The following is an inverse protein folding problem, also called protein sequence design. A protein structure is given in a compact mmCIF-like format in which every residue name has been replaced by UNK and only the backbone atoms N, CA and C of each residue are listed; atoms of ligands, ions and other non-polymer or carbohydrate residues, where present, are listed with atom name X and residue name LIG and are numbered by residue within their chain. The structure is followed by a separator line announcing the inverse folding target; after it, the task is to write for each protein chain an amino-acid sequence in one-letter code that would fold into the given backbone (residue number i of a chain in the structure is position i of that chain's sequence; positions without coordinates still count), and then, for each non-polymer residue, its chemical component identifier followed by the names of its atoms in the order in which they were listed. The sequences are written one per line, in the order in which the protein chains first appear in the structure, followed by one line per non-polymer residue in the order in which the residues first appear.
data_IF_525134419729
#
_entry.id   IF_525134419729
#
_cell.length_a   1.000
_cell.length_b   1.000
_cell.length_c   1.000
_cell.angle_alpha   90.00
_cell.angle_beta   90.00
_cell.angle_gamma   90.00
#
_symmetry.space_group_name_H-M   'P 1'
#
loop_
_entity.id
_entity.type
_entity.pdbx_description
1 polymer ?
#
# COMPACT_ATOMS: atom_id res chain seq x y z
N UNK A 1 1.16 -22.89 -7.47
CA UNK A 1 1.13 -21.50 -7.72
C UNK A 1 0.54 -20.21 -6.56
N UNK A 2 1.63 -19.56 -6.92
CA UNK A 2 1.09 -18.15 -5.76
C UNK A 2 1.57 -16.66 -6.70
N UNK A 3 0.40 -16.08 -7.36
CA UNK A 3 0.54 -14.55 -8.09
C UNK A 3 1.32 -13.98 -7.28
N UNK A 4 2.13 -12.53 -8.00
CA UNK A 4 2.64 -11.34 -6.67
C UNK A 4 1.35 -10.32 -6.98
N UNK A 5 1.37 -9.32 -6.65
CA UNK A 5 0.39 -8.55 -6.09
C UNK A 5 0.10 -7.75 -7.35
N UNK A 6 0.90 -7.55 -8.55
CA UNK A 6 0.83 -6.88 -10.04
C UNK A 6 -0.25 -8.18 -11.06
N UNK A 7 -0.08 -9.45 -10.12
CA UNK A 7 -1.41 -10.46 -11.34
C UNK A 7 -2.29 -10.87 -10.22
N UNK A 8 -2.94 -9.93 -9.49
CA UNK A 8 -4.24 -10.19 -8.42
C UNK A 8 -4.76 -9.13 -8.57
N UNK A 9 -5.27 -8.72 -9.80
CA UNK A 9 -6.67 -7.84 -9.90
C UNK A 9 -7.88 -8.65 -10.25
N UNK A 10 -8.86 -8.52 -10.37
CA UNK A 10 -10.34 -8.81 -10.81
C UNK A 10 -10.04 -8.79 -12.46
N UNK A 11 -9.08 -8.20 -12.87
CA UNK A 11 -8.44 -7.97 -14.14
C UNK A 11 -7.76 -9.21 -14.73
N UNK A 12 -7.52 -10.08 -13.64
CA UNK A 12 -6.48 -10.67 -14.25
C UNK A 12 -7.29 -12.14 -13.90
N UNK A 13 -8.15 -12.30 -13.57
CA UNK A 13 -9.10 -13.66 -12.95
C UNK A 13 -9.94 -13.51 -14.02
N UNK A 14 -10.80 -12.77 -13.98
CA UNK A 14 -12.50 -12.74 -14.71
C UNK A 14 -11.99 -13.06 -16.08
N UNK A 15 -11.48 -13.16 -17.14
CA UNK A 15 -11.22 -13.34 -18.16
C UNK A 15 -10.66 -15.01 -18.71
N UNK A 16 -10.34 -15.07 -17.39
CA UNK A 16 -9.97 -16.89 -17.64
C UNK A 16 -11.11 -17.58 -16.47
N UNK A 17 -12.27 -16.98 -16.13
CA UNK A 17 -13.74 -17.70 -15.70
C UNK A 17 -13.08 -18.87 -14.53
N UNK A 18 -14.39 -20.11 -14.89
CA UNK A 18 -13.89 -20.71 -13.57
C UNK A 18 -12.30 -21.69 -13.54
N UNK A 19 -11.42 -21.30 -14.11
CA UNK A 19 -10.18 -21.86 -14.42
C UNK A 19 -9.45 -21.06 -13.59
N UNK A 20 -9.48 -20.44 -13.10
CA UNK A 20 -8.89 -19.12 -11.89
C UNK A 20 -9.36 -19.44 -10.35
N UNK A 21 -10.51 -20.29 -10.46
CA UNK A 21 -11.21 -20.50 -8.85
C UNK A 21 -9.96 -21.01 -8.34
N UNK A 22 -9.84 -20.51 -6.71
CA UNK A 22 -8.98 -20.90 -6.07
C UNK A 22 -7.57 -20.55 -6.38
N UNK A 23 -7.10 -19.76 -7.31
CA UNK A 23 -6.35 -18.60 -7.78
C UNK A 23 -5.51 -17.73 -6.37
N UNK A 24 -4.18 -18.18 -6.17
CA UNK A 24 -3.72 -17.01 -4.70
C UNK A 24 -3.07 -16.57 -5.08
N UNK A 25 -2.70 -15.15 -4.44
CA UNK A 25 -1.91 -14.04 -4.97
C UNK A 25 -1.28 -13.12 -3.36
N UNK A 26 -0.57 -12.52 -3.57
CA UNK A 26 0.24 -12.09 -2.42
C UNK A 26 -0.52 -10.91 -2.77
N UNK A 27 -1.02 -10.14 -1.60
CA UNK A 27 -1.33 -8.68 -1.72
C UNK A 27 -0.76 -7.77 -0.09
N UNK A 28 -1.31 -6.54 -0.02
CA UNK A 28 -0.34 -5.94 0.78
C UNK A 28 -1.53 -4.86 1.49
N UNK A 29 -2.84 -5.19 1.03
CA UNK A 29 -4.04 -4.42 1.16
C UNK A 29 -5.37 -4.99 1.53
N UNK A 30 -6.34 -4.71 2.10
CA UNK A 30 -7.40 -5.69 2.11
C UNK A 30 -8.43 -5.69 0.67
N UNK A 31 -9.55 -6.27 0.85
CA UNK A 31 -10.52 -6.64 -0.48
C UNK A 31 -11.66 -6.46 -0.06
N UNK A 32 -12.34 -6.24 -1.16
CA UNK A 32 -13.64 -5.42 -1.20
C UNK A 32 -13.79 -3.92 -0.56
N UNK A 33 -15.36 -3.86 0.26
CA UNK A 33 -15.54 -2.45 0.57
C UNK A 33 -16.24 -2.34 1.81
N UNK A 34 -16.03 -3.53 2.70
CA UNK A 34 -16.71 -3.60 3.92
C UNK A 34 -15.82 -2.70 5.46
N UNK A 35 -15.07 -1.59 4.46
CA UNK A 35 -14.22 -0.89 5.72
C UNK A 35 -14.80 0.65 5.82
N UNK A 36 -15.07 1.41 7.39
CA UNK A 36 -15.44 2.88 7.55
C UNK A 36 -15.33 3.47 6.75
N UNK A 37 -14.16 3.65 6.10
CA UNK A 37 -13.65 4.89 5.11
C UNK A 37 -15.03 4.64 3.80
N UNK A 38 -15.67 3.83 3.22
CA UNK A 38 -16.19 3.70 2.21
C UNK A 38 -17.78 4.26 2.51
N UNK A 39 -18.00 4.45 3.65
CA UNK A 39 -19.16 5.42 4.15
C UNK A 39 -18.93 6.84 3.75
N UNK A 40 -17.60 7.25 4.11
CA UNK A 40 -17.39 8.87 3.70
C UNK A 40 -17.33 8.65 2.82
N UNK A 41 -16.40 7.42 1.59
CA UNK A 41 -16.52 8.12 0.27
C UNK A 41 -17.69 7.74 -0.41
N UNK A 42 -18.35 7.29 0.21
CA UNK A 42 -20.16 7.04 -0.21
C UNK A 42 -20.39 8.55 -0.66
N UNK A 43 -20.45 9.48 0.78
CA UNK A 43 -21.08 10.74 1.12
C UNK A 43 -20.32 12.01 0.54
N UNK A 44 -19.29 11.37 0.85
CA UNK A 44 -18.15 13.06 0.24
C UNK A 44 -18.03 12.46 -1.10
N UNK A 45 -17.84 11.64 -2.24
CA UNK A 45 -17.56 11.70 -3.42
C UNK A 45 -18.41 10.75 -4.14
N UNK A 46 -19.06 9.19 -4.07
CA UNK A 46 -19.70 9.05 -4.78
C UNK A 46 -21.21 9.40 -5.00
N UNK A 47 -21.81 9.99 -3.72
CA UNK A 47 -23.05 11.04 -3.81
C UNK A 47 -23.23 12.21 -4.26
N UNK A 48 -21.74 12.70 -4.23
CA UNK A 48 -21.06 14.37 -4.55
C UNK A 48 -21.37 13.92 -6.23
N UNK A 49 -21.35 12.97 -7.07
CA UNK A 49 -20.90 13.29 -8.45
C UNK A 49 -19.27 13.06 -8.78
N UNK A 50 -18.53 12.99 -7.68
CA UNK A 50 -17.58 13.20 -7.74
C UNK A 50 -16.44 11.42 -8.34
N UNK A 51 -16.81 10.73 -8.52
CA UNK A 51 -16.31 9.53 -8.70
C UNK A 51 -15.84 10.13 -9.86
N UNK A 52 -14.19 9.42 -10.12
CA UNK A 52 -13.44 9.30 -11.77
C UNK A 52 -14.18 8.21 -12.39
N UNK A 53 -13.93 8.01 -13.20
CA UNK A 53 -14.03 6.74 -14.38
C UNK A 53 -15.70 6.63 -14.53
N UNK A 54 -16.23 5.62 -14.48
CA UNK A 54 -17.49 5.08 -14.85
C UNK A 54 -17.62 5.08 -13.04
N UNK A 55 -17.37 4.96 -12.07
CA UNK A 55 -17.88 4.73 -10.40
C UNK A 55 -18.21 3.74 -10.07
N UNK A 56 -17.60 2.72 -10.52
CA UNK A 56 -18.04 1.20 -10.49
C UNK A 56 -17.32 0.41 -9.56
N UNK A 57 -15.43 0.86 -9.86
CA UNK A 57 -14.54 0.16 -9.41
C UNK A 57 -14.42 0.34 -8.02
N UNK A 58 -15.88 0.86 -7.14
CA UNK A 58 -15.39 0.60 -5.83
C UNK A 58 -15.19 -1.06 -4.98
N UNK A 59 -14.07 -0.73 -4.00
CA UNK A 59 -13.76 -2.17 -3.31
C UNK A 59 -12.59 -3.24 -4.38
N UNK A 60 -12.91 -2.65 -5.23
CA UNK A 60 -11.75 -3.62 -5.97
C UNK A 60 -10.55 -3.49 -5.67
N UNK A 61 -9.58 -4.67 -6.15
CA UNK A 61 -8.57 -4.83 -5.65
C UNK A 61 -7.20 -3.47 -5.56
N UNK A 62 -7.87 -2.84 -7.19
CA UNK A 62 -6.76 -1.53 -8.01
C UNK A 62 -7.38 -0.45 -7.29
N UNK A 63 -8.87 -0.24 -7.13
CA UNK A 63 -8.90 0.78 -5.98
C UNK A 63 -8.58 0.77 -4.85
N UNK A 64 -8.59 -0.34 -3.98
CA UNK A 64 -8.00 -0.38 -3.07
C UNK A 64 -6.44 -0.01 -2.38
N UNK A 65 -5.91 -0.63 -3.77
CA UNK A 65 -4.23 -0.18 -3.83
C UNK A 65 -3.99 1.44 -4.46
N UNK A 66 -5.25 1.98 -5.29
CA UNK A 66 -5.17 3.60 -5.05
C UNK A 66 -5.15 4.22 -3.93
N UNK A 67 -5.89 3.60 -2.91
CA UNK A 67 -6.25 4.12 -1.86
C UNK A 67 -5.37 4.08 -0.55
N UNK A 68 -4.44 2.73 -0.35
CA UNK A 68 -3.21 2.55 0.30
C UNK A 68 -2.08 3.86 -0.02
N UNK A 69 -1.59 3.82 -1.63
CA UNK A 69 -0.86 5.04 -1.81
C UNK A 69 -1.28 6.49 -1.67
N UNK A 70 -3.13 6.55 -1.83
CA UNK A 70 -2.96 8.41 -1.42
C UNK A 70 -3.30 8.76 -0.01
N UNK A 71 -3.38 6.97 0.76
CA UNK A 71 -3.34 7.36 2.18
C UNK A 71 -1.93 7.66 2.76
N UNK A 72 -0.86 6.83 2.23
CA UNK A 72 0.68 7.24 2.74
C UNK A 72 0.58 8.70 2.32
N UNK A 73 0.80 8.68 0.85
CA UNK A 73 1.33 9.87 0.30
C UNK A 73 0.53 11.33 1.59
N UNK A 74 -0.54 11.14 1.91
CA UNK A 74 -1.05 12.21 2.88
C UNK A 74 -1.08 12.36 4.55
N UNK A 75 -0.35 10.93 4.81
CA UNK A 75 -0.09 11.19 6.08
C UNK A 75 1.18 11.83 6.22
N UNK A 76 2.29 11.56 5.31
CA UNK A 76 3.64 11.58 5.07
C UNK A 76 3.33 13.45 4.61
N UNK A 77 2.46 13.95 3.86
CA UNK A 77 2.15 14.72 3.55
C UNK A 77 2.25 16.29 4.89
N UNK A 78 1.36 15.51 6.15
CA UNK A 78 0.82 15.86 7.19
C UNK A 78 1.76 15.80 8.05
N UNK A 79 3.05 14.66 8.30
CA UNK A 79 3.82 14.87 9.01
C UNK A 79 5.07 15.74 8.62
N UNK A 80 5.07 15.80 7.06
CA UNK A 80 5.76 16.96 6.88
C UNK A 80 5.34 18.83 7.73
N UNK A 81 3.82 18.65 7.38
CA UNK A 81 3.66 19.72 7.81
C UNK A 81 3.62 20.02 9.26
N UNK A 82 3.87 18.63 9.60
CA UNK A 82 3.82 19.12 11.83
C UNK A 82 5.34 19.38 11.55
N UNK A 83 6.02 18.94 10.81
CA UNK A 83 7.75 18.91 11.23
C UNK A 83 8.68 20.21 11.19
N UNK A 84 7.70 20.77 9.68
CA UNK A 84 8.33 22.38 9.82
C UNK A 84 7.36 23.39 9.66
N UNK A 85 5.95 23.02 10.33
CA UNK A 85 5.24 23.93 10.59
C UNK A 85 4.98 24.73 9.69
N UNK A 86 4.42 24.24 8.74
CA UNK A 86 3.65 24.76 7.06
C UNK A 86 2.70 24.24 6.81
N UNK A 87 2.15 24.86 5.63
CA UNK A 87 0.66 23.92 5.02
C UNK A 87 1.43 24.15 3.30
N UNK A 88 2.41 25.01 3.02
CA UNK A 88 3.10 24.50 2.07
C UNK A 88 4.33 24.33 1.70
N UNK A 89 4.32 22.71 1.83
CA UNK A 89 5.53 21.69 1.70
C UNK A 89 6.58 22.13 0.51
N UNK A 90 7.80 21.87 0.57
CA UNK A 90 8.36 21.93 -0.44
C UNK A 90 8.47 20.40 -0.59
N UNK A 91 9.20 20.01 -2.08
CA UNK A 91 9.59 18.59 -2.23
C UNK A 91 10.12 17.82 -1.15
N UNK A 92 11.80 18.62 -0.78
CA UNK A 92 12.45 18.34 0.70
C UNK A 92 11.89 18.28 1.85
N UNK A 93 10.95 18.73 2.11
CA UNK A 93 9.95 18.98 3.02
C UNK A 93 9.41 17.75 3.09
N UNK A 94 8.35 17.21 2.10
CA UNK A 94 7.56 15.99 1.91
C UNK A 94 8.63 14.82 1.84
N UNK A 95 10.06 14.53 1.80
CA UNK A 95 10.61 13.68 1.64
C UNK A 95 10.91 13.47 3.36
N UNK A 96 11.17 14.28 4.09
CA UNK A 96 11.27 14.42 5.49
C UNK A 96 9.86 14.14 6.06
N UNK A 97 9.07 14.10 5.94
CA UNK A 97 7.50 13.81 5.69
C UNK A 97 7.60 12.31 5.56
N UNK A 98 7.99 12.01 4.50
CA UNK A 98 7.77 10.08 3.84
C UNK A 98 8.94 9.55 5.33
N UNK A 99 9.97 10.05 5.52
CA UNK A 99 11.25 9.47 5.88
C UNK A 99 10.88 9.50 7.43
N UNK A 100 9.75 10.39 7.88
CA UNK A 100 9.50 10.51 9.14
C UNK A 100 7.84 9.68 9.07
N UNK A 101 7.84 8.97 8.51
CA UNK A 101 6.18 8.25 8.25
C UNK A 101 6.00 7.20 9.78
N UNK A 102 5.27 7.32 10.25
CA UNK A 102 4.72 5.98 11.34
C UNK A 102 3.31 6.05 11.24
N UNK A 103 2.79 4.89 10.81
CA UNK A 103 1.05 4.85 10.38
C UNK A 103 0.93 3.25 11.37
N UNK A 104 0.65 3.65 12.55
CA UNK A 104 0.02 2.07 13.27
C UNK A 104 -0.97 1.78 12.99
N UNK A 105 -1.61 0.71 13.33
CA UNK A 105 -2.51 0.04 12.97
C UNK A 105 -3.61 1.28 14.29
N UNK A 106 -3.67 1.75 15.21
CA UNK A 106 -4.73 2.75 15.56
C UNK A 106 -4.81 3.82 14.59
N UNK A 107 -3.44 4.61 14.22
CA UNK A 107 -4.05 5.24 13.01
C UNK A 107 -4.77 4.62 11.78
N UNK A 108 -4.53 3.37 11.60
CA UNK A 108 -5.44 3.21 10.02
C UNK A 108 -6.99 2.78 10.78
N UNK A 109 -7.00 2.45 12.01
CA UNK A 109 -8.48 2.40 12.37
C UNK A 109 -9.01 4.00 12.35
N UNK A 110 -8.60 4.87 13.25
CA UNK A 110 -8.91 6.27 13.18
C UNK A 110 -9.26 6.48 11.35
N UNK A 111 -8.68 6.25 10.88
CA UNK A 111 -8.68 6.47 8.91
C UNK A 111 -9.96 5.59 9.07
N UNK A 112 -10.34 4.78 9.28
CA UNK A 112 -11.75 4.00 8.87
C UNK A 112 -11.11 3.25 7.96
N UNK A 113 -9.80 2.69 8.15
CA UNK A 113 -9.21 1.46 7.43
C UNK A 113 -8.48 0.25 8.62
N UNK A 114 -9.13 -0.04 9.47
CA UNK A 114 -8.64 -1.11 10.10
C UNK A 114 -8.37 -2.62 9.70
N UNK A 115 -7.05 -3.12 9.94
CA UNK A 115 -6.47 -3.89 9.29
C UNK A 115 -6.57 -4.02 7.85
N UNK A 116 -6.60 -3.00 7.32
CA UNK A 116 -6.72 -2.52 5.84
C UNK A 116 -5.25 -3.02 4.59
N UNK A 117 -4.10 -2.59 5.53
CA UNK A 117 -3.03 -2.82 5.04
C UNK A 117 -1.89 -3.07 6.43
N UNK A 118 -0.70 -2.93 5.72
CA UNK A 118 0.50 -2.73 6.84
C UNK A 118 0.69 -1.95 7.28
N UNK A 119 0.84 -1.60 8.73
CA UNK A 119 1.62 -1.08 9.34
C UNK A 119 2.48 -0.24 9.18
N UNK A 120 2.86 0.78 8.75
CA UNK A 120 4.40 1.17 8.12
C UNK A 120 5.55 2.02 9.34
N UNK A 121 6.32 1.97 9.51
CA UNK A 121 7.50 2.68 10.18
C UNK A 121 8.97 3.06 9.17
N UNK A 122 8.27 4.64 8.43
CA UNK A 122 9.71 4.53 7.31
C UNK A 122 10.70 5.29 8.17
N UNK A 123 11.87 4.81 8.02
CA UNK A 123 13.14 5.99 8.44
C UNK A 123 13.90 6.37 7.25
N UNK A 124 15.10 7.45 7.03
CA UNK A 124 16.29 7.48 6.47
C UNK A 124 17.09 6.36 5.73
N UNK A 125 16.90 5.21 6.79
CA UNK A 125 17.64 3.47 5.93
C UNK A 125 16.68 3.03 5.68
N UNK A 126 15.31 2.90 5.63
CA UNK A 126 14.16 2.11 5.32
C UNK A 126 13.16 2.79 4.81
N UNK A 127 13.42 3.16 3.17
CA UNK A 127 11.83 3.23 2.63
C UNK A 127 11.19 2.21 2.38
N UNK A 128 11.02 1.36 2.51
CA UNK A 128 10.52 0.02 1.83
C UNK A 128 9.40 -0.43 2.87
N UNK A 129 9.88 0.21 3.97
CA UNK A 129 8.85 -0.55 5.23
C UNK A 129 9.31 -1.96 5.87
N UNK A 130 8.32 -2.56 6.74
CA UNK A 130 8.50 -3.94 7.09
C UNK A 130 8.25 -4.83 6.29
N UNK A 131 8.64 -4.68 5.21
CA UNK A 131 8.03 -5.86 4.03
C UNK A 131 7.03 -6.97 4.05
N UNK A 132 6.01 -6.61 4.72
CA UNK A 132 5.14 -7.65 5.09
C UNK A 132 4.00 -7.71 4.07
N UNK A 133 3.51 -9.19 3.83
CA UNK A 133 2.05 -9.48 2.69
C UNK A 133 1.33 -10.48 3.59
N UNK A 134 0.07 -10.42 2.92
CA UNK A 134 -0.54 -11.33 3.34
C UNK A 134 -1.09 -12.40 1.81
N UNK A 135 -1.70 -13.68 2.32
CA UNK A 135 -2.33 -14.03 0.49
C UNK A 135 -3.83 -13.98 0.75
N UNK A 136 -4.13 -13.85 -0.59
CA UNK A 136 -5.53 -13.71 -0.70
C UNK A 136 -6.09 -14.81 -2.14
N UNK A 137 -6.86 -15.13 -2.34
CA UNK A 137 -7.70 -16.33 -3.03
C UNK A 137 -9.06 -15.89 -3.48
N UNK A 138 -8.88 -16.35 -4.64
CA UNK A 138 -9.94 -15.65 -5.89
C UNK A 138 -11.32 -16.93 -5.81
N UNK A 139 -12.40 -16.53 -5.47
CA UNK A 139 -13.69 -17.48 -5.73
C UNK A 139 -14.06 -17.07 -7.18
N UNK A 140 -14.32 -17.85 -8.09
CA UNK A 140 -14.96 -17.56 -9.00
C UNK A 140 -16.02 -17.53 -9.59
N UNK A 141 -16.88 -17.96 -8.94
CA UNK A 141 -18.04 -18.23 -8.88
C UNK A 141 -18.95 -17.20 -7.58
N UNK A 142 -18.41 -16.26 -6.81
CA UNK A 142 -18.89 -14.93 -6.62
C UNK A 142 -17.69 -14.14 -6.43
N UNK A 143 -17.03 -14.10 -7.98
CA UNK A 143 -16.25 -13.06 -8.46
C UNK A 143 -15.35 -12.37 -7.31
N UNK A 144 -15.25 -13.16 -6.08
CA UNK A 144 -14.04 -12.18 -4.77
C UNK A 144 -12.84 -13.08 -4.46
N UNK A 145 -12.50 -11.98 -3.93
CA UNK A 145 -11.48 -12.05 -3.30
C UNK A 145 -11.30 -12.09 -1.76
N UNK A 146 -10.79 -12.98 -1.39
CA UNK A 146 -10.55 -13.08 0.08
C UNK A 146 -9.51 -12.97 0.79
N UNK A 147 -8.94 -12.42 1.89
CA UNK A 147 -8.28 -12.98 2.73
C UNK A 147 -7.79 -14.16 3.32
N UNK A 148 -7.03 -14.98 3.26
CA UNK A 148 -6.88 -16.95 3.71
C UNK A 148 -5.31 -16.73 4.84
N UNK A 149 -4.47 -15.55 5.36
CA UNK A 149 -3.48 -15.47 6.03
C UNK A 149 -3.91 -14.37 6.79
N UNK A 150 -2.75 -14.51 7.84
CA UNK A 150 -2.11 -13.50 8.50
C UNK A 150 -1.05 -12.61 7.96
N UNK A 151 -0.35 -11.78 8.44
CA UNK A 151 0.94 -11.09 7.90
C UNK A 151 1.87 -11.83 8.00
N UNK A 152 2.32 -12.09 6.74
CA UNK A 152 3.63 -13.33 6.58
C UNK A 152 4.97 -12.02 5.99
N UNK A 153 6.19 -12.09 6.64
CA UNK A 153 7.16 -11.56 6.62
C UNK A 153 8.09 -12.62 5.04
N UNK A 154 8.87 -11.41 4.53
CA UNK A 154 9.84 -11.71 3.62
C UNK A 154 11.20 -11.90 4.74
N UNK A 155 11.93 -12.98 4.05
CA UNK A 155 13.13 -13.32 5.12
C UNK A 155 14.38 -12.36 4.21
N UNK A 156 13.96 -11.11 5.31
CA UNK A 156 15.01 -10.25 5.58
C UNK A 156 16.03 -9.98 5.38
N UNK A 157 16.85 -11.17 5.99
CA UNK A 157 18.41 -11.51 6.57
C UNK A 157 18.93 -11.63 4.94
N UNK A 158 18.36 -12.54 4.13
CA UNK A 158 18.60 -12.43 2.14
C UNK A 158 18.40 -11.19 1.55
N UNK A 159 17.05 -10.79 2.13
CA UNK A 159 16.63 -9.00 1.06
C UNK A 159 17.36 -8.01 1.29
N UNK A 160 17.64 -7.87 2.46
CA UNK A 160 18.35 -6.75 2.64
C UNK A 160 20.47 -6.79 2.73
N UNK A 161 20.88 -7.40 2.54
CA UNK A 161 21.68 -7.87 1.70
C UNK A 161 22.16 -7.80 0.56
N UNK A 162 21.13 -8.03 -0.01
CA UNK A 162 20.97 -7.52 -1.42
C UNK A 162 20.34 -6.26 -1.77
N UNK A 163 19.67 -5.44 -1.11
CA UNK A 163 19.06 -4.25 -0.90
C UNK A 163 20.23 -3.64 -1.36
N UNK A 164 20.84 -3.77 0.42
CA UNK A 164 22.40 -3.14 0.46
C UNK A 164 23.36 -3.02 -0.62
N UNK A 165 23.62 -4.48 -1.39
CA UNK A 165 24.77 -4.46 -2.23
C UNK A 165 24.78 -3.91 -3.67
N UNK A 166 22.92 -4.30 -4.27
CA UNK A 166 22.35 -3.16 -4.83
C UNK A 166 22.39 -1.80 -4.96
N UNK A 167 21.97 -1.16 -3.70
CA UNK A 167 22.04 0.08 -3.95
C UNK A 167 23.41 1.11 -3.31
N UNK A 168 24.97 -0.08 -2.87
CA UNK A 168 26.37 0.79 -3.01
C UNK A 168 26.64 0.29 -4.49
N UNK A 169 26.51 -0.59 -5.50
CA UNK A 169 26.60 -0.92 -6.81
C UNK A 169 26.37 0.24 -7.74
N UNK A 170 25.10 1.16 -7.54
CA UNK A 170 24.13 2.25 -7.82
C UNK A 170 24.52 3.70 -7.59
N UNK A 171 24.99 3.60 -6.28
CA UNK A 171 25.34 4.72 -5.47
C UNK A 171 27.24 5.05 -5.98
N UNK A 172 28.15 3.86 -6.53
CA UNK A 172 29.27 3.99 -6.65
C UNK A 172 29.09 3.98 -8.54
N UNK A 173 28.53 3.38 -8.79
CA UNK A 173 27.80 3.68 -10.63
C UNK A 173 27.67 5.19 -11.01
N UNK A 174 26.86 5.81 -10.09
CA UNK A 174 26.22 6.60 -10.60
C UNK A 174 27.03 7.96 -9.70
N UNK A 175 28.26 7.80 -9.29
CA UNK A 175 29.21 9.15 -8.22
C UNK A 175 28.25 9.76 -6.87
N UNK A 176 27.15 8.81 -6.61
CA UNK A 176 26.51 9.42 -5.29
C UNK A 176 27.28 8.96 -4.01
N UNK A 177 27.40 9.90 -3.26
CA UNK A 177 27.86 9.63 -1.90
C UNK A 177 26.56 9.19 -0.87
N UNK A 178 25.89 8.37 -0.26
CA UNK A 178 25.25 7.93 0.68
C UNK A 178 24.47 8.80 1.70
N UNK A 179 23.89 9.21 2.16
CA UNK A 179 23.39 9.93 3.18
C UNK A 179 23.99 9.37 4.45
N UNK A 180 24.60 9.67 5.66
CA UNK A 180 24.32 9.63 6.86
C UNK A 180 22.96 9.40 7.51
N UNK A 181 22.26 8.82 7.84
CA UNK A 181 20.93 8.32 8.35
C UNK A 181 21.60 8.07 9.78
N UNK A 182 20.78 9.26 10.67
CA UNK A 182 20.98 9.32 12.17
C UNK A 182 19.77 8.79 13.09
#
# INVERSE_FOLDING_TARGET
FIGVWWSASENDTIPAGEGANGYKAVTFHGVGSDFPIYADLKKHVYDAGKAAGAGDQAGTVLYNRGMVAAMWAVEAARTAMKIHNTKDITPAMMRDGMEALDVPESRLAELGLPNFTVPVKVSCANHGGPGLGMIQQWDAAAKKWSIITDLISADREVVDALIKEDSEAYAKENNITPRTCN
#
